data_IF_535915572418
#
_entry.id   IF_535915572418
#
_cell.length_a   1.000
_cell.length_b   1.000
_cell.length_c   1.000
_cell.angle_alpha   90.00
_cell.angle_beta   90.00
_cell.angle_gamma   90.00
#
_symmetry.space_group_name_H-M   'P 1'
#
loop_
_entity.id
_entity.type
_entity.pdbx_description
1 polymer ?
#
# COMPACT_ATOMS: atom_id res chain seq x y z
N UNK A 1 -14.81 -6.95 0.39
CA UNK A 1 -14.44 -8.29 0.41
C UNK A 1 -13.19 -9.07 1.24
N UNK A 2 -13.61 -9.78 1.52
CA UNK A 2 -12.55 -10.71 2.60
C UNK A 2 -11.51 -11.25 1.50
N UNK A 3 -10.38 -11.48 2.58
CA UNK A 3 -9.06 -12.72 1.98
C UNK A 3 -8.63 -11.83 0.78
N UNK A 4 -8.06 -12.92 0.11
CA UNK A 4 -6.75 -12.21 -0.80
C UNK A 4 -7.90 -12.02 -2.49
N UNK A 5 -8.67 -12.07 -2.27
CA UNK A 5 -9.57 -10.85 -2.76
C UNK A 5 -10.04 -10.10 -2.74
N UNK A 6 -9.18 -9.10 -2.01
CA UNK A 6 -9.83 -7.62 -1.74
C UNK A 6 -8.92 -6.71 -2.39
N UNK A 7 -10.12 -5.65 -3.21
CA UNK A 7 -9.87 -4.47 -3.85
C UNK A 7 -10.32 -3.24 -3.08
N UNK A 8 -9.07 -2.46 -2.81
CA UNK A 8 -9.76 -1.18 -2.39
C UNK A 8 -8.94 -0.82 -1.58
N UNK A 9 -8.98 0.28 -0.99
CA UNK A 9 -7.92 1.31 0.29
C UNK A 9 -8.43 1.06 1.60
N UNK A 10 -7.26 0.83 2.40
CA UNK A 10 -7.04 1.35 3.89
C UNK A 10 -6.11 2.03 4.01
N UNK A 11 -6.44 2.86 5.15
CA UNK A 11 -5.72 4.04 5.90
C UNK A 11 -4.98 3.34 7.35
N UNK A 12 -3.88 3.13 7.83
CA UNK A 12 -3.55 2.55 9.08
C UNK A 12 -2.47 3.74 9.71
N UNK A 13 -3.24 3.61 11.06
CA UNK A 13 -2.25 4.35 11.95
C UNK A 13 -1.38 3.74 12.18
N UNK A 14 -0.14 3.93 12.83
CA UNK A 14 0.40 2.80 13.29
C UNK A 14 1.60 4.04 14.73
N UNK A 15 2.06 3.01 15.43
CA UNK A 15 2.90 3.84 16.74
C UNK A 15 4.23 3.73 16.32
N UNK A 16 4.58 3.29 15.15
CA UNK A 16 5.73 2.97 14.66
C UNK A 16 6.26 4.68 14.02
N UNK A 17 7.51 4.80 13.73
CA UNK A 17 7.79 5.90 12.73
C UNK A 17 7.68 5.68 11.04
N UNK A 18 7.46 6.74 10.24
CA UNK A 18 7.76 5.95 9.28
C UNK A 18 8.74 5.43 8.33
N UNK A 19 9.99 5.36 9.12
CA UNK A 19 11.11 5.02 8.23
C UNK A 19 11.03 3.27 9.19
N UNK A 20 10.75 3.42 9.65
CA UNK A 20 10.75 1.72 10.30
C UNK A 20 9.61 0.89 9.61
N UNK A 21 8.45 1.97 9.65
CA UNK A 21 7.12 1.00 8.46
C UNK A 21 7.30 0.72 7.56
N UNK A 22 8.56 1.86 6.56
CA UNK A 22 9.04 1.44 5.31
C UNK A 22 10.08 0.34 5.42
N UNK A 23 10.73 -0.02 6.01
CA UNK A 23 12.08 -1.11 6.58
C UNK A 23 10.66 -2.03 6.25
N UNK A 24 9.79 -1.86 7.63
CA UNK A 24 8.56 -3.38 7.41
C UNK A 24 8.93 -3.96 6.37
N UNK A 25 7.74 -3.07 4.87
CA UNK A 25 7.51 -3.35 3.94
C UNK A 25 8.77 -3.81 3.41
N UNK A 26 9.75 -3.07 2.97
CA UNK A 26 10.36 -3.92 2.48
C UNK A 26 11.27 -5.23 2.68
N UNK A 27 11.33 -5.30 3.91
CA UNK A 27 11.83 -6.69 4.47
C UNK A 27 11.22 -7.61 4.49
N UNK A 28 9.67 -7.36 4.66
CA UNK A 28 8.56 -8.87 5.33
C UNK A 28 7.47 -9.08 3.97
N UNK A 29 7.09 -7.97 2.63
CA UNK A 29 6.49 -8.27 1.88
C UNK A 29 7.46 -9.16 1.00
N UNK A 30 8.65 -9.04 0.62
CA UNK A 30 9.58 -9.81 -0.19
C UNK A 30 9.21 -11.19 0.33
N UNK A 31 9.54 -11.16 1.93
CA UNK A 31 9.20 -12.57 2.37
C UNK A 31 8.39 -13.28 2.23
N UNK A 32 7.01 -12.81 2.02
CA UNK A 32 5.23 -13.45 1.91
C UNK A 32 5.23 -13.42 0.73
N UNK A 33 6.73 -13.84 -0.20
CA UNK A 33 6.42 -13.72 -2.05
C UNK A 33 5.69 -12.67 -2.92
N UNK A 34 5.93 -11.12 -2.36
CA UNK A 34 5.53 -10.05 -2.99
C UNK A 34 7.12 -10.06 -3.52
N UNK A 35 6.98 -9.09 -5.07
CA UNK A 35 7.80 -8.77 -5.71
C UNK A 35 7.80 -7.09 -5.59
N UNK A 36 8.96 -6.35 -5.45
CA UNK A 36 9.39 -4.67 -5.28
C UNK A 36 9.56 -4.73 -6.60
N UNK A 37 8.37 -3.97 -6.75
CA UNK A 37 8.24 -2.90 -8.66
C UNK A 37 9.10 -1.18 -8.41
N UNK A 38 8.61 -0.85 -7.45
CA UNK A 38 9.26 0.56 -6.80
C UNK A 38 9.12 0.49 -5.40
N UNK A 39 10.65 1.42 -4.77
CA UNK A 39 10.40 1.74 -3.44
C UNK A 39 11.24 3.14 -3.11
N UNK A 40 10.47 4.31 -3.18
CA UNK A 40 11.16 5.23 -2.97
C UNK A 40 10.96 5.87 -1.54
N UNK A 41 11.96 6.11 -0.95
CA UNK A 41 12.11 6.61 0.69
C UNK A 41 11.74 8.63 0.24
N UNK A 42 10.82 8.81 0.62
CA UNK A 42 11.03 10.33 0.86
C UNK A 42 10.08 10.82 1.99
N UNK A 43 9.89 12.02 2.45
CA UNK A 43 8.64 12.36 3.47
C UNK A 43 7.18 11.67 3.49
N UNK A 44 6.98 11.64 1.88
CA UNK A 44 5.98 10.50 1.87
C UNK A 44 6.72 9.30 1.06
N UNK A 45 6.53 8.31 1.87
CA UNK A 45 7.59 6.82 0.87
C UNK A 45 6.82 6.33 0.35
N UNK A 46 6.76 5.68 -1.13
CA UNK A 46 5.75 4.96 -2.12
C UNK A 46 6.39 3.85 -2.18
N UNK A 47 5.81 2.43 -1.96
CA UNK A 47 6.02 1.42 -2.33
C UNK A 47 5.01 0.37 -3.39
N UNK A 48 5.60 0.05 -4.30
CA UNK A 48 4.59 -1.06 -5.30
C UNK A 48 5.08 -2.11 -5.24
N UNK A 49 4.72 -3.17 -4.70
CA UNK A 49 4.68 -4.55 -4.61
C UNK A 49 4.03 -5.23 -5.48
N UNK A 50 3.98 -6.66 -6.08
CA UNK A 50 2.90 -7.65 -7.31
C UNK A 50 3.31 -8.66 -6.78
N UNK A 51 2.16 -9.88 -6.20
CA UNK A 51 2.29 -11.19 -6.17
C UNK A 51 1.09 -11.40 -6.64
N UNK A 52 1.25 -12.39 -7.57
CA UNK A 52 0.62 -13.72 -8.80
C UNK A 52 -0.51 -12.03 -9.77
N UNK A 53 -1.45 -11.96 -9.67
CA UNK A 53 -2.03 -11.50 -10.78
C UNK A 53 -2.72 -9.91 -9.68
N UNK A 54 -1.90 -9.74 -8.73
CA UNK A 54 -2.34 -8.32 -7.88
C UNK A 54 -1.06 -7.31 -7.36
N UNK A 55 -1.53 -6.14 -7.65
CA UNK A 55 -0.67 -4.77 -7.12
C UNK A 55 -1.27 -4.36 -6.07
N UNK A 56 -0.20 -3.92 -4.64
CA UNK A 56 -0.35 -3.39 -3.73
C UNK A 56 0.81 -2.16 -3.83
N UNK A 57 0.01 -1.20 -3.39
CA UNK A 57 0.59 0.16 -3.61
C UNK A 57 0.82 0.83 -2.26
N UNK A 58 1.73 1.23 -1.21
CA UNK A 58 1.66 1.57 -0.38
C UNK A 58 2.49 2.89 0.10
N UNK A 59 1.38 3.85 0.61
CA UNK A 59 2.20 5.50 1.07
C UNK A 59 2.43 5.00 2.36
N UNK A 60 3.09 6.03 2.94
CA UNK A 60 3.62 5.98 4.38
C UNK A 60 3.88 7.77 4.59
N UNK A 61 3.33 8.36 5.32
CA UNK A 61 3.25 9.17 5.90
C UNK A 61 4.06 9.42 6.76
N UNK A 62 4.57 10.02 7.35
CA UNK A 62 5.31 10.87 8.78
C UNK A 62 3.66 11.33 9.75
N UNK A 63 3.68 10.84 10.74
CA UNK A 63 2.35 11.32 11.82
C UNK A 63 2.48 12.54 12.63
N UNK A 64 1.86 12.49 13.36
CA UNK A 64 1.92 14.29 14.33
C UNK A 64 2.38 13.33 15.59
N UNK A 65 3.25 14.84 16.08
CA UNK A 65 3.56 14.38 17.27
C UNK A 65 2.85 14.28 18.81
N UNK A 66 1.79 14.65 19.08
CA UNK A 66 0.85 14.40 19.61
C UNK A 66 -0.27 13.29 19.31
N UNK A 67 -0.03 12.36 18.43
CA UNK A 67 -1.03 11.38 17.77
C UNK A 67 0.01 10.02 17.07
N UNK A 68 -0.27 9.30 16.04
CA UNK A 68 -0.04 8.38 15.47
C UNK A 68 1.35 8.75 15.13
N UNK A 69 2.41 7.91 15.26
CA UNK A 69 3.68 8.30 14.39
C UNK A 69 3.80 8.33 12.83
N UNK A 70 2.87 7.72 12.68
CA UNK A 70 2.70 7.32 10.80
C UNK A 70 1.47 7.01 10.42
N UNK A 71 1.04 7.21 9.41
CA UNK A 71 0.21 7.23 8.23
C UNK A 71 0.15 6.44 7.45
N UNK A 72 -0.32 5.19 6.73
CA UNK A 72 0.11 4.34 6.10
C UNK A 72 -1.55 4.42 5.57
N UNK A 73 -1.24 4.37 4.17
CA UNK A 73 -2.70 3.90 3.06
C UNK A 73 -1.65 2.98 2.12
N UNK A 74 -2.47 1.95 2.35
CA UNK A 74 -2.70 0.77 1.14
C UNK A 74 -4.13 0.21 1.12
N UNK A 75 -3.43 0.59 -1.13
CA UNK A 75 -4.10 0.47 -2.02
C UNK A 75 -3.84 -1.15 -2.88
N UNK A 76 -4.87 -1.77 -2.40
CA UNK A 76 -4.95 -3.23 -3.47
C UNK A 76 -5.57 -3.37 -4.55
N UNK A 77 -5.21 -4.01 -5.80
CA UNK A 77 -6.00 -4.34 -7.16
C UNK A 77 -5.47 -5.46 -7.81
N UNK A 78 -6.12 -6.23 -8.58
CA UNK A 78 -5.94 -6.92 -9.87
C UNK A 78 -5.00 -6.04 -10.95
N UNK A 79 -4.20 -6.60 -10.82
CA UNK A 79 -3.13 -6.02 -12.35
C UNK A 79 -3.56 -5.71 -13.83
N UNK A 80 -4.07 -6.77 -13.35
CA UNK A 80 -5.13 -5.95 -15.20
C UNK A 80 -7.24 -6.20 -14.55
N UNK A 81 -6.90 -5.55 -13.92
CA UNK A 81 -8.39 -4.79 -13.75
C UNK A 81 -9.19 -3.85 -15.20
N UNK A 82 -9.92 -4.73 -15.42
CA UNK A 82 -10.92 -4.22 -16.80
C UNK A 82 -11.46 -3.49 -16.06
N UNK A 83 -11.21 -2.09 -16.12
CA UNK A 83 -11.90 -0.88 -16.21
C UNK A 83 -12.72 -0.68 -16.68
N UNK A 84 -14.08 -1.18 -16.39
CA UNK A 84 -14.93 -1.15 -16.25
C UNK A 84 -15.69 0.59 -16.23
N UNK A 85 -15.00 1.25 -16.66
CA UNK A 85 -15.19 3.15 -16.45
C UNK A 85 -16.90 3.06 -16.49
N UNK A 86 -17.52 3.81 -15.26
CA UNK A 86 -18.99 3.92 -15.41
C UNK A 86 -19.23 4.65 -16.55
N UNK A 87 -19.89 3.88 -17.06
CA UNK A 87 -20.75 4.38 -18.28
C UNK A 87 -21.25 5.60 -18.19
N UNK A 88 -20.94 6.81 -18.68
CA UNK A 88 -21.88 8.03 -17.84
C UNK A 88 -23.31 7.72 -18.98
N UNK A 89 -24.38 7.41 -18.01
CA UNK A 89 -25.73 7.44 -18.78
C UNK A 89 -25.97 8.52 -18.81
N UNK A 90 -26.78 8.84 -20.52
CA UNK A 90 -27.41 10.04 -20.97
C UNK A 90 -27.90 10.77 -20.28
#
# INVERSE_FOLDING_TARGET
GRGDGWVGRVNISALQGATDVYAFFQSEYPKAGWTTVTATKAKTSFLVFTKGDRTCAVEINEGSLAGPKSIITITSSPKNANVIAPTRKP
#
